data_IF_763847845097
#
_entry.id   IF_763847845097
#
_cell.length_a   1.000
_cell.length_b   1.000
_cell.length_c   1.000
_cell.angle_alpha   90.00
_cell.angle_beta   90.00
_cell.angle_gamma   90.00
#
_symmetry.space_group_name_H-M   'P 1'
#
loop_
_entity.id
_entity.type
_entity.pdbx_description
1 polymer ?
#
# COMPACT_ATOMS: atom_id res chain seq x y z
N UNK A 1 11.05 -17.93 6.63
CA UNK A 1 11.07 -18.43 4.91
C UNK A 1 12.15 -18.06 4.39
N UNK A 2 12.39 -16.54 4.16
CA UNK A 2 14.32 -16.11 3.54
C UNK A 2 15.29 -16.89 3.66
N UNK A 3 15.36 -17.25 4.94
CA UNK A 3 16.85 -17.67 5.78
C UNK A 3 16.89 -19.40 4.75
N UNK A 4 15.88 -19.94 4.89
CA UNK A 4 15.47 -21.81 4.96
C UNK A 4 14.69 -22.34 3.39
N UNK A 5 13.60 -21.49 3.31
CA UNK A 5 13.09 -21.85 1.71
C UNK A 5 13.13 -20.47 0.94
N UNK A 6 14.39 -20.08 0.67
CA UNK A 6 14.24 -19.28 -0.81
C UNK A 6 14.15 -20.42 -2.26
N UNK A 7 14.52 -19.01 -2.70
CA UNK A 7 14.40 -19.95 -4.50
C UNK A 7 15.67 -20.97 -4.18
N UNK A 8 16.43 -21.16 -3.64
CA UNK A 8 17.55 -21.92 -3.47
C UNK A 8 17.12 -23.03 -2.12
N UNK A 9 17.50 -23.47 -2.19
CA UNK A 9 16.82 -24.84 -0.85
C UNK A 9 17.58 -26.13 -1.04
N UNK A 10 17.29 -27.46 0.37
CA UNK A 10 17.64 -28.17 0.49
C UNK A 10 17.03 -29.02 1.49
N UNK A 11 16.88 -30.45 1.49
CA UNK A 11 16.35 -30.92 2.18
C UNK A 11 16.17 -30.40 3.84
N UNK A 12 17.39 -30.40 4.30
CA UNK A 12 17.77 -29.69 5.08
C UNK A 12 17.13 -28.15 5.45
N UNK A 13 17.18 -27.31 4.81
CA UNK A 13 17.30 -25.75 4.95
C UNK A 13 15.63 -25.87 5.13
N UNK A 14 14.63 -26.53 4.38
CA UNK A 14 13.33 -27.00 4.08
C UNK A 14 12.63 -27.47 5.35
N UNK A 15 13.65 -28.61 6.11
CA UNK A 15 13.11 -29.22 7.58
C UNK A 15 13.38 -28.16 8.28
N UNK A 16 14.10 -27.62 8.73
CA UNK A 16 14.52 -26.53 9.43
C UNK A 16 13.49 -25.20 9.78
N UNK A 17 13.13 -24.86 8.14
CA UNK A 17 11.74 -23.79 8.05
C UNK A 17 10.49 -24.25 8.86
N UNK A 18 10.00 -26.02 8.78
CA UNK A 18 9.17 -26.39 8.90
C UNK A 18 9.06 -26.60 10.27
N UNK A 19 9.93 -27.08 11.11
CA UNK A 19 10.42 -26.41 12.76
C UNK A 19 9.55 -25.42 13.04
N UNK A 20 10.47 -24.31 12.32
CA UNK A 20 10.50 -23.26 12.78
C UNK A 20 8.97 -22.41 12.78
N UNK A 21 8.16 -23.03 11.76
CA UNK A 21 6.73 -22.77 11.58
C UNK A 21 6.27 -23.36 12.39
N UNK A 22 5.83 -24.57 12.85
CA UNK A 22 5.35 -25.07 14.29
C UNK A 22 5.34 -24.66 15.53
N UNK A 23 6.89 -24.30 15.77
CA UNK A 23 7.05 -23.37 16.81
C UNK A 23 6.49 -21.91 16.77
N UNK A 24 6.28 -21.36 15.60
CA UNK A 24 5.52 -20.21 15.52
C UNK A 24 4.15 -20.31 15.56
N UNK A 25 3.72 -21.49 15.00
CA UNK A 25 2.00 -22.02 15.06
C UNK A 25 1.61 -22.26 16.30
N UNK A 26 2.71 -22.77 17.03
CA UNK A 26 3.02 -23.06 18.60
C UNK A 26 2.46 -22.14 19.67
N UNK A 27 3.75 -21.28 19.05
CA UNK A 27 3.33 -19.98 20.14
C UNK A 27 1.89 -18.57 19.59
N UNK A 28 2.02 -18.78 18.20
CA UNK A 28 0.37 -18.18 17.40
C UNK A 28 -1.16 -18.23 18.83
N UNK A 29 -1.26 -19.67 19.02
CA UNK A 29 -2.17 -20.26 20.29
C UNK A 29 -2.33 -18.90 21.22
N UNK A 30 -1.16 -18.25 21.45
CA UNK A 30 -1.09 -17.64 22.73
C UNK A 30 -0.91 -15.73 22.16
N UNK A 31 -0.88 -15.78 21.12
CA UNK A 31 -1.35 -14.18 20.58
C UNK A 31 -1.91 -13.39 21.53
N UNK A 32 -1.28 -12.22 21.94
CA UNK A 32 -2.51 -10.86 22.61
C UNK A 32 -2.79 -9.93 21.21
N UNK A 33 -4.33 -10.05 21.13
CA UNK A 33 -4.44 -8.50 20.66
C UNK A 33 -4.58 -7.30 22.27
N UNK A 34 -3.79 -6.29 21.40
CA UNK A 34 -3.98 -5.23 22.32
C UNK A 34 -4.69 -4.17 22.22
N UNK A 35 -5.36 -4.13 20.86
CA UNK A 35 -6.38 -3.19 20.29
C UNK A 35 -7.72 -3.78 21.24
N UNK A 36 -8.04 -3.36 22.12
CA UNK A 36 -10.17 -4.00 22.07
C UNK A 36 -10.84 -3.13 21.57
N UNK A 37 -10.34 -2.13 20.70
CA UNK A 37 -11.67 -1.59 19.88
C UNK A 37 -12.64 -2.00 19.11
N UNK A 38 -13.41 -1.25 18.60
CA UNK A 38 -14.08 -2.26 17.45
C UNK A 38 -13.72 -1.38 16.10
N UNK A 39 -14.01 0.22 16.28
CA UNK A 39 -13.52 0.46 15.39
C UNK A 39 -12.30 0.72 14.70
N UNK A 40 -11.67 0.45 13.74
CA UNK A 40 -10.71 0.13 12.85
C UNK A 40 -9.85 -0.68 13.60
N UNK A 41 -10.23 -1.68 14.35
CA UNK A 41 -9.27 -2.92 14.99
C UNK A 41 -8.24 -3.41 14.23
N UNK A 42 -7.31 -3.07 13.39
CA UNK A 42 -6.24 -3.52 12.14
C UNK A 42 -5.23 -4.30 13.09
N UNK A 43 -5.44 -4.32 14.63
CA UNK A 43 -4.33 -4.99 15.24
C UNK A 43 -5.39 -7.06 14.95
N UNK A 44 -6.22 -6.93 15.42
CA UNK A 44 -7.11 -7.86 15.61
C UNK A 44 -7.16 -9.02 13.96
N UNK A 45 -7.24 -7.91 13.23
CA UNK A 45 -7.04 -8.23 11.47
C UNK A 45 -5.84 -8.91 11.12
N UNK A 46 -4.82 -7.97 11.76
CA UNK A 46 -3.47 -8.86 11.62
C UNK A 46 -2.45 -9.88 12.46
N UNK A 47 -3.66 -10.12 13.73
CA UNK A 47 -3.45 -11.13 14.25
C UNK A 47 -4.35 -12.07 13.49
N UNK A 48 -5.23 -12.34 12.38
CA UNK A 48 -5.95 -13.11 11.70
C UNK A 48 -5.25 -13.44 10.94
N UNK A 49 -4.53 -12.59 9.81
CA UNK A 49 -3.84 -13.05 8.78
C UNK A 49 -2.72 -13.31 8.88
N UNK A 50 -2.19 -13.38 10.05
CA UNK A 50 -0.57 -13.98 10.74
C UNK A 50 -0.97 -15.81 11.13
N UNK A 51 -2.14 -16.06 11.57
CA UNK A 51 -3.18 -17.44 11.36
C UNK A 51 -2.73 -18.16 10.07
N UNK A 52 -3.37 -17.53 8.82
CA UNK A 52 -3.46 -17.91 7.34
C UNK A 52 -1.84 -18.01 7.10
N UNK A 53 -1.20 -16.68 7.12
CA UNK A 53 0.13 -16.74 6.42
C UNK A 53 1.32 -18.03 7.02
N UNK A 54 0.89 -18.62 8.42
CA UNK A 54 1.23 -19.67 8.90
C UNK A 54 1.24 -20.51 8.52
N UNK A 55 -0.02 -20.89 8.15
CA UNK A 55 -0.93 -21.94 7.48
C UNK A 55 -0.36 -21.82 5.96
N UNK A 56 -0.68 -21.11 5.50
CA UNK A 56 0.08 -21.01 3.77
C UNK A 56 1.90 -21.21 3.71
N UNK A 57 2.27 -20.89 4.61
CA UNK A 57 4.26 -21.05 4.63
C UNK A 57 4.65 -22.59 4.94
N UNK A 58 3.76 -23.25 6.13
CA UNK A 58 3.91 -24.52 6.05
C UNK A 58 3.16 -25.33 4.64
N UNK A 59 2.13 -24.99 3.98
CA UNK A 59 1.58 -25.95 3.05
C UNK A 59 3.04 -25.51 1.69
N UNK A 60 3.54 -24.69 1.63
CA UNK A 60 4.79 -23.73 0.80
C UNK A 60 6.01 -24.52 1.23
N UNK A 61 6.06 -25.06 2.26
CA UNK A 61 7.29 -25.95 2.93
C UNK A 61 7.17 -26.96 2.84
N UNK A 62 5.99 -27.61 3.17
CA UNK A 62 5.73 -29.12 3.17
C UNK A 62 5.71 -29.54 1.34
N UNK A 63 5.19 -28.46 0.45
CA UNK A 63 4.87 -29.15 -0.79
C UNK A 63 6.51 -29.00 -1.36
N UNK A 64 7.35 -27.83 -1.15
CA UNK A 64 8.93 -27.81 -1.25
C UNK A 64 9.43 -29.22 -1.09
N UNK A 65 9.54 -29.93 -0.01
CA UNK A 65 9.87 -30.99 1.02
C UNK A 65 10.16 -32.37 0.27
N UNK A 66 8.37 -31.90 -0.50
CA UNK A 66 7.84 -33.38 -1.05
C UNK A 66 8.90 -33.61 -2.72
N UNK A 67 8.70 -32.30 -3.29
CA UNK A 67 9.29 -32.26 -4.78
C UNK A 67 10.89 -31.62 -4.91
N UNK A 68 11.20 -33.49 -4.80
CA UNK A 68 12.50 -33.81 -4.80
C UNK A 68 13.08 -33.92 -6.48
N UNK A 69 12.86 -32.49 -7.02
CA UNK A 69 13.04 -32.06 -7.90
C UNK A 69 13.50 -30.74 -8.43
N UNK A 70 13.95 -29.97 -9.21
CA UNK A 70 14.04 -28.81 -9.47
C UNK A 70 13.23 -28.07 -10.81
N UNK A 71 11.99 -27.30 -10.86
CA UNK A 71 11.32 -26.84 -11.86
C UNK A 71 10.87 -25.11 -11.48
N UNK A 72 11.57 -24.13 -12.04
CA UNK A 72 10.59 -22.97 -12.70
C UNK A 72 11.71 -21.85 -11.18
N UNK A 73 10.72 -21.72 -10.39
CA UNK A 73 10.83 -20.93 -8.93
C UNK A 73 11.64 -21.91 -8.07
N UNK A 74 11.30 -23.35 -8.14
CA UNK A 74 11.94 -24.11 -7.40
C UNK A 74 13.06 -25.06 -7.60
N UNK A 75 13.97 -24.58 -6.96
CA UNK A 75 15.58 -25.14 -7.03
C UNK A 75 15.82 -25.38 -5.56
N UNK A 76 15.94 -26.91 -5.73
CA UNK A 76 16.63 -28.01 -4.54
C UNK A 76 18.00 -28.20 -5.48
N UNK A 77 18.96 -27.44 -4.71
CA UNK A 77 20.52 -27.67 -5.04
C UNK A 77 20.81 -29.19 -4.69
N UNK A 78 19.96 -30.20 -3.90
CA UNK A 78 20.09 -31.74 -3.58
C UNK A 78 19.30 -31.94 -4.43
N UNK A 79 18.34 -31.41 -5.78
CA UNK A 79 18.22 -32.11 -6.32
C UNK A 79 17.93 -31.29 -7.92
N UNK A 80 19.20 -31.27 -8.28
CA UNK A 80 18.99 -30.16 -9.14
C UNK A 80 18.30 -30.12 -10.78
N UNK A 81 17.99 -31.62 -11.17
CA UNK A 81 17.03 -31.78 -12.43
C UNK A 81 15.83 -32.04 -12.42
N UNK A 82 14.55 -31.66 -12.93
CA UNK A 82 13.43 -31.81 -13.44
C UNK A 82 12.98 -33.24 -13.60
N UNK A 83 12.24 -33.52 -12.78
CA UNK A 83 11.62 -35.38 -12.91
C UNK A 83 9.89 -35.09 -12.87
N UNK A 84 10.14 -35.23 -14.43
CA UNK A 84 9.07 -35.10 -14.79
C UNK A 84 7.82 -36.57 -14.88
N UNK A 85 8.64 -37.60 -14.44
CA UNK A 85 7.84 -38.84 -14.79
C UNK A 85 7.41 -38.72 -13.32
N UNK A 86 7.95 -38.11 -11.96
CA UNK A 86 6.98 -38.20 -10.53
C UNK A 86 6.62 -36.95 -10.45
N UNK A 87 6.57 -35.69 -11.06
CA UNK A 87 6.57 -34.65 -10.45
C UNK A 87 5.77 -33.60 -11.66
N UNK A 88 5.66 -34.21 -13.29
CA UNK A 88 4.40 -33.36 -14.06
C UNK A 88 3.32 -33.46 -13.40
N UNK A 89 3.10 -32.69 -12.55
CA UNK A 89 1.69 -32.82 -11.85
C UNK A 89 1.51 -31.77 -10.67
N UNK A 90 -0.12 -31.13 -11.11
CA UNK A 90 -0.25 -29.97 -9.52
C UNK A 90 -0.40 -30.93 -8.12
N UNK A 91 0.86 -30.46 -7.24
CA UNK A 91 0.39 -30.66 -6.38
C UNK A 91 -0.78 -30.37 -5.50
N UNK A 92 -1.69 -30.89 -5.11
CA UNK A 92 -2.60 -30.26 -4.03
C UNK A 92 -2.39 -30.56 -2.20
N UNK A 93 -2.96 -29.57 -1.45
CA UNK A 93 -2.57 -29.77 -0.06
C UNK A 93 -4.34 -29.58 0.24
N UNK A 94 -4.25 -30.55 1.13
CA UNK A 94 -5.34 -30.74 1.97
C UNK A 94 -5.13 -30.84 3.16
N UNK A 95 -5.82 -30.00 4.12
CA UNK A 95 -5.76 -29.80 5.93
C UNK A 95 -6.30 -30.67 6.83
N UNK A 96 -5.84 -32.04 6.95
CA UNK A 96 -7.07 -33.10 7.86
C UNK A 96 -7.20 -32.37 8.82
N UNK A 97 -8.31 -31.52 8.75
CA UNK A 97 -9.01 -30.66 10.29
C UNK A 97 -8.77 -29.20 10.68
N UNK A 98 -9.42 -28.55 11.30
CA UNK A 98 -9.64 -27.61 11.56
C UNK A 98 -8.59 -26.75 12.18
N UNK A 99 -7.78 -27.82 13.09
CA UNK A 99 -6.60 -26.88 14.01
C UNK A 99 -5.71 -26.05 13.14
N UNK A 100 -4.97 -25.25 13.57
CA UNK A 100 -3.85 -24.50 12.88
C UNK A 100 -2.99 -25.63 12.72
N UNK A 101 -2.27 -26.40 13.49
CA UNK A 101 -1.55 -27.71 13.71
C UNK A 101 -2.42 -28.97 12.97
N UNK A 102 -3.57 -29.25 12.39
CA UNK A 102 -3.18 -30.06 11.69
C UNK A 102 -2.26 -30.67 10.54
N UNK A 103 -2.39 -31.67 10.50
CA UNK A 103 -1.00 -32.44 9.32
C UNK A 103 -2.13 -32.03 8.10
N UNK A 104 -0.79 -31.68 7.14
CA UNK A 104 -1.06 -31.77 5.60
C UNK A 104 -1.10 -32.91 5.19
N UNK A 105 -2.18 -33.37 4.34
CA UNK A 105 -1.84 -34.39 3.40
C UNK A 105 -1.65 -34.00 1.87
N UNK A 106 -0.77 -34.38 1.11
CA UNK A 106 -0.39 -33.81 -0.48
C UNK A 106 -0.66 -35.15 -1.35
N UNK A 107 -1.71 -34.70 -2.16
CA UNK A 107 -1.87 -35.56 -3.17
C UNK A 107 -1.34 -34.56 -4.62
N UNK A 108 -2.14 -35.23 -5.94
CA UNK A 108 -1.70 -35.12 -7.03
C UNK A 108 -2.84 -34.76 -7.84
N UNK A 109 -2.90 -33.53 -8.91
CA UNK A 109 -3.75 -33.57 -9.84
C UNK A 109 -2.98 -33.95 -11.27
N UNK A 110 -2.99 -34.60 -12.55
CA UNK A 110 -2.78 -34.10 -13.45
C UNK A 110 -2.71 -32.75 -14.14
N UNK A 111 -1.27 -32.80 -14.83
CA UNK A 111 -1.28 -31.40 -15.87
C UNK A 111 -2.28 -31.14 -17.17
N UNK A 112 -2.76 -30.25 -17.80
CA UNK A 112 -3.25 -29.93 -18.63
C UNK A 112 -2.10 -29.40 -19.67
N UNK A 113 -1.72 -30.62 -20.35
CA UNK A 113 -0.86 -29.99 -21.43
C UNK A 113 -1.44 -28.79 -22.62
N UNK A 114 -0.99 -27.11 -22.46
CA UNK A 114 -1.38 -26.30 -23.44
C UNK A 114 -0.22 -26.66 -24.89
N UNK A 115 -0.44 -25.70 -25.70
CA UNK A 115 0.44 -25.71 -26.89
C UNK A 115 2.08 -24.91 -26.29
N UNK A 116 2.06 -24.19 -24.98
CA UNK A 116 3.08 -23.46 -24.45
C UNK A 116 3.52 -25.20 -23.08
N UNK A 117 4.97 -25.86 -24.02
CA UNK A 117 5.56 -26.85 -23.14
C UNK A 117 6.58 -26.08 -22.42
N UNK A 118 6.33 -27.20 -20.60
CA UNK A 118 6.88 -26.41 -19.64
C UNK A 118 8.37 -26.62 -20.04
N UNK A 119 9.43 -25.39 -19.77
CA UNK A 119 10.58 -25.78 -20.18
C UNK A 119 11.24 -25.42 -18.93
N UNK A 120 12.87 -26.03 -19.02
CA UNK A 120 14.06 -25.77 -17.78
C UNK A 120 14.03 -24.31 -17.21
N UNK A 121 14.22 -23.91 -16.34
CA UNK A 121 14.72 -22.65 -15.94
C UNK A 121 16.05 -22.68 -15.65
N UNK A 122 16.90 -21.94 -16.44
CA UNK A 122 18.36 -22.08 -16.48
C UNK A 122 18.66 -20.95 -15.14
N UNK A 123 19.50 -21.05 -13.90
CA UNK A 123 19.95 -20.09 -12.95
C UNK A 123 21.10 -19.90 -13.21
N UNK A 124 21.74 -18.54 -13.40
CA UNK A 124 23.41 -18.48 -13.13
C UNK A 124 23.38 -18.14 -11.71
N UNK A 125 23.90 -19.64 -11.62
CA UNK A 125 24.57 -19.83 -9.62
C UNK A 125 25.47 -18.69 -9.44
N UNK A 126 24.86 -17.51 -8.74
CA UNK A 126 25.71 -16.25 -8.02
C UNK A 126 25.58 -16.73 -6.34
N UNK A 127 26.16 -17.44 -5.26
CA UNK A 127 26.44 -17.60 -4.14
C UNK A 127 26.16 -16.46 -3.37
N UNK A 128 24.98 -15.95 -2.86
CA UNK A 128 24.15 -15.10 -2.25
C UNK A 128 24.82 -15.47 -0.86
N UNK A 129 25.52 -14.60 0.24
CA UNK A 129 25.98 -14.94 1.26
C UNK A 129 24.55 -14.79 2.39
N UNK A 130 24.50 -15.55 3.31
CA UNK A 130 23.53 -15.72 4.13
C UNK A 130 23.85 -15.03 5.21
N UNK A 131 22.84 -13.99 5.66
CA UNK A 131 23.02 -13.09 7.06
C UNK A 131 22.24 -13.70 8.04
N UNK A 132 22.73 -14.38 8.99
CA UNK A 132 21.78 -14.86 9.99
C UNK A 132 20.91 -13.45 11.14
N UNK A 133 19.72 -13.69 10.75
CA UNK A 133 19.13 -12.22 12.27
C UNK A 133 19.63 -13.07 13.80
N UNK A 134 20.11 -12.17 14.29
CA UNK A 134 19.46 -12.45 15.66
C UNK A 134 18.47 -12.49 16.57
N UNK A 135 17.32 -13.44 17.06
CA UNK A 135 16.73 -13.54 17.34
C UNK A 135 16.58 -13.47 18.81
N UNK A 136 16.92 -11.69 19.47
CA UNK A 136 16.49 -11.36 20.93
C UNK A 136 15.48 -11.36 21.06
N UNK A 137 14.45 -11.26 22.35
CA UNK A 137 13.14 -10.61 22.84
C UNK A 137 12.99 -9.23 22.80
N UNK A 138 14.07 -8.34 22.28
CA UNK A 138 14.08 -6.99 22.42
C UNK A 138 13.58 -7.04 20.58
N UNK A 139 13.10 -5.56 20.67
CA UNK A 139 12.81 -5.19 18.98
C UNK A 139 14.20 -4.86 18.84
N UNK A 140 14.26 -5.32 17.67
CA UNK A 140 15.43 -5.57 16.40
C UNK A 140 16.34 -3.73 16.79
N UNK A 141 17.42 -3.68 16.76
CA UNK A 141 17.97 -2.42 16.84
C UNK A 141 18.73 -2.70 15.70
N UNK A 142 18.49 -2.26 14.13
CA UNK A 142 19.78 -2.13 13.39
C UNK A 142 21.15 -2.07 13.44
N UNK A 143 22.12 -2.42 13.14
CA UNK A 143 23.14 -1.84 13.13
C UNK A 143 23.38 -0.27 12.04
N UNK A 144 23.83 0.49 13.01
CA UNK A 144 23.74 1.40 12.52
C UNK A 144 22.23 2.93 12.54
N UNK A 145 21.83 2.10 12.85
CA UNK A 145 20.28 2.96 13.49
C UNK A 145 20.26 4.25 14.05
N UNK A 146 20.03 5.45 13.50
CA UNK A 146 19.86 6.50 14.28
C UNK A 146 18.49 6.76 15.19
N UNK A 147 18.51 6.62 16.39
CA UNK A 147 17.36 6.74 17.25
C UNK A 147 16.43 8.05 17.36
N UNK A 148 15.26 7.97 16.70
CA UNK A 148 14.31 8.85 16.80
C UNK A 148 13.27 9.04 17.01
N UNK A 149 12.92 10.10 18.09
CA UNK A 149 11.26 10.22 18.65
C UNK A 149 10.02 10.68 17.66
N UNK A 150 9.60 9.90 17.37
CA UNK A 150 8.35 9.86 16.62
C UNK A 150 6.92 10.53 17.28
N UNK A 151 6.42 11.97 17.25
CA UNK A 151 5.30 12.43 18.10
C UNK A 151 4.19 12.02 17.09
N UNK A 152 3.26 11.12 17.58
CA UNK A 152 2.17 10.41 16.92
C UNK A 152 0.62 11.16 17.30
N UNK A 153 -0.01 11.65 16.94
CA UNK A 153 -1.44 12.12 16.88
C UNK A 153 -2.06 11.03 17.21
N UNK A 154 -2.84 10.61 18.52
CA UNK A 154 -3.29 9.33 19.06
C UNK A 154 -4.65 9.39 19.53
N UNK A 155 -5.69 8.97 18.89
CA UNK A 155 -7.14 8.90 19.11
C UNK A 155 -7.62 7.67 18.83
N UNK A 156 -8.39 7.22 19.96
CA UNK A 156 -9.38 6.15 19.38
C UNK A 156 -10.75 6.73 20.32
N UNK A 157 -12.12 7.06 19.61
CA UNK A 157 -13.44 6.88 20.12
C UNK A 157 -14.04 6.31 21.04
N UNK A 158 -13.48 5.08 21.69
CA UNK A 158 -13.86 4.05 22.28
C UNK A 158 -13.47 4.13 23.52
N UNK A 159 -12.17 5.22 23.95
CA UNK A 159 -11.37 5.15 25.04
C UNK A 159 -11.28 6.26 25.96
N UNK A 160 -11.98 7.15 26.16
CA UNK A 160 -12.18 8.20 26.27
C UNK A 160 -10.98 9.35 26.87
N UNK A 161 -10.38 9.32 25.88
CA UNK A 161 -8.56 9.93 26.11
C UNK A 161 -8.45 11.16 25.67
N UNK A 162 -9.77 11.44 24.24
CA UNK A 162 -9.34 12.21 23.76
C UNK A 162 -8.41 12.48 22.52
N UNK A 163 -8.24 13.44 21.75
CA UNK A 163 -7.07 13.37 20.94
C UNK A 163 -5.48 13.93 21.87
N UNK A 164 -4.60 13.04 21.80
CA UNK A 164 -3.21 13.22 22.69
C UNK A 164 -2.96 12.70 21.77
N UNK A 165 -1.43 13.12 22.56
CA UNK A 165 0.01 12.80 21.42
C UNK A 165 1.16 11.93 22.75
N UNK A 166 1.56 11.12 21.68
CA UNK A 166 2.08 10.05 22.35
C UNK A 166 3.84 9.97 21.39
N UNK A 167 4.54 9.61 21.89
CA UNK A 167 6.44 9.83 22.05
C UNK A 167 6.64 8.45 21.74
N UNK A 168 7.41 7.77 20.50
CA UNK A 168 7.96 6.68 20.58
C UNK A 168 9.23 6.87 20.25
N UNK A 169 10.50 6.09 20.72
CA UNK A 169 11.82 5.99 20.29
C UNK A 169 12.08 4.95 19.76
N UNK A 170 12.29 5.63 18.08
CA UNK A 170 12.13 4.29 16.94
C UNK A 170 13.55 4.34 16.04
N UNK A 171 14.44 3.32 16.13
CA UNK A 171 15.53 3.40 15.12
C UNK A 171 15.09 3.00 13.63
N UNK A 172 15.75 4.65 13.03
CA UNK A 172 15.89 5.11 11.78
C UNK A 172 17.49 4.33 11.22
N UNK A 173 17.18 3.81 10.09
CA UNK A 173 18.38 3.90 9.08
C UNK A 173 18.03 5.04 7.79
N UNK A 174 19.19 5.10 7.25
CA UNK A 174 18.79 6.69 6.46
C UNK A 174 18.02 5.78 5.15
N UNK A 175 18.32 4.74 4.89
CA UNK A 175 16.95 3.93 3.82
C UNK A 175 15.95 3.86 4.33
N UNK A 176 15.13 3.93 5.58
CA UNK A 176 14.07 3.82 5.99
C UNK A 176 13.06 4.63 5.24
N UNK A 177 11.36 4.47 5.38
CA UNK A 177 10.86 5.18 5.33
C UNK A 177 10.11 4.90 6.46
N UNK A 178 8.93 6.84 6.55
CA UNK A 178 8.33 6.83 7.67
C UNK A 178 7.29 5.64 7.96
N UNK A 179 6.93 4.98 6.51
CA UNK A 179 6.29 3.85 7.05
C UNK A 179 7.24 2.91 7.76
N UNK A 180 8.03 2.19 7.42
CA UNK A 180 8.74 1.71 8.02
C UNK A 180 8.60 1.56 9.91
N UNK A 181 9.23 2.87 9.96
CA UNK A 181 8.97 3.50 11.26
C UNK A 181 7.47 3.49 12.40
N UNK A 182 6.62 3.61 11.07
CA UNK A 182 5.12 3.44 11.96
C UNK A 182 4.87 2.23 11.85
N UNK A 183 5.26 0.78 11.13
CA UNK A 183 5.57 -0.36 11.49
C UNK A 183 5.93 -1.10 12.30
N UNK A 184 7.11 0.24 12.77
CA UNK A 184 8.21 -0.62 13.93
C UNK A 184 7.16 -0.32 15.08
N UNK A 185 6.77 0.73 15.31
CA UNK A 185 6.04 1.29 15.98
C UNK A 185 4.43 0.46 16.65
N UNK A 186 3.97 -0.14 15.44
CA UNK A 186 2.58 -1.06 15.58
C UNK A 186 3.60 -2.16 16.01
N UNK A 187 4.25 -2.48 15.48
CA UNK A 187 4.85 -4.41 15.41
C UNK A 187 5.59 -4.41 16.78
N UNK A 188 6.11 -3.64 17.17
CA UNK A 188 7.14 -3.26 18.64
C UNK A 188 6.86 -2.84 19.43
N UNK A 189 6.50 -1.92 19.56
CA UNK A 189 5.81 -0.92 20.85
C UNK A 189 4.51 -0.62 21.04
N UNK A 190 3.69 -1.13 19.83
CA UNK A 190 2.17 -0.21 20.45
C UNK A 190 1.37 -1.05 19.00
N UNK A 191 0.78 -1.80 19.76
CA UNK A 191 0.03 -2.50 18.55
C UNK A 191 -1.20 -1.89 18.60
N UNK A 192 -2.14 -0.89 19.15
CA UNK A 192 -2.71 -0.27 19.22
C UNK A 192 -2.92 1.01 18.05
N UNK A 193 -1.87 1.30 17.70
CA UNK A 193 -1.53 2.54 16.61
C UNK A 193 -2.36 1.71 15.04
N UNK A 194 -3.28 2.38 14.52
CA UNK A 194 -4.25 2.61 13.69
C UNK A 194 -3.50 3.05 12.82
N UNK A 195 -3.28 2.95 11.11
CA UNK A 195 -2.99 3.68 10.09
C UNK A 195 -3.73 2.90 8.98
N UNK A 196 -3.28 3.76 7.28
CA UNK A 196 -3.77 2.67 6.41
C UNK A 196 -2.28 2.61 5.44
N UNK A 197 -2.09 1.74 5.16
CA UNK A 197 -0.71 1.31 4.04
C UNK A 197 -1.46 0.11 3.30
N UNK A 198 -1.08 -0.04 1.89
CA UNK A 198 -0.72 -1.20 0.79
C UNK A 198 0.15 -1.51 0.15
N UNK A 199 0.84 -0.35 -0.80
CA UNK A 199 1.47 -0.77 -1.64
C UNK A 199 2.74 -0.42 -1.15
N UNK A 200 3.40 0.25 -0.20
CA UNK A 200 4.57 0.91 0.55
C UNK A 200 5.65 1.37 -0.83
N UNK A 201 5.21 1.53 -2.53
CA UNK A 201 6.04 2.27 -2.78
C UNK A 201 5.57 3.29 -3.49
N UNK A 202 4.21 4.19 -3.08
CA UNK A 202 3.95 5.43 -3.74
C UNK A 202 2.81 5.30 -4.55
N UNK A 203 1.85 4.62 -5.18
CA UNK A 203 0.87 3.96 -5.85
C UNK A 203 0.13 4.00 -5.59
N UNK A 204 -0.42 3.19 -4.82
CA UNK A 204 -1.74 3.02 -4.20
C UNK A 204 -2.69 4.70 -3.26
N UNK A 205 -1.78 5.28 -2.41
CA UNK A 205 -2.17 6.33 -2.13
C UNK A 205 -2.91 6.08 -1.09
N UNK A 206 -2.88 5.40 -0.24
CA UNK A 206 -3.61 4.65 1.08
C UNK A 206 -3.12 5.41 2.57
N UNK A 207 -1.79 5.93 2.34
CA UNK A 207 -0.82 6.21 3.36
C UNK A 207 -0.49 7.84 3.73
N UNK A 208 -1.66 8.56 3.06
CA UNK A 208 -1.42 10.03 2.74
C UNK A 208 -1.13 10.29 4.78
N UNK A 209 -0.53 11.29 5.39
CA UNK A 209 -0.65 11.64 6.35
C UNK A 209 0.00 12.53 6.58
N UNK A 210 0.02 13.44 7.47
CA UNK A 210 0.67 15.24 7.55
C UNK A 210 1.90 14.87 8.42
N UNK A 211 3.21 14.71 7.94
CA UNK A 211 4.61 14.85 8.54
C UNK A 211 4.87 16.21 8.97
N UNK A 212 5.59 16.57 9.87
CA UNK A 212 6.22 17.38 10.05
C UNK A 212 5.31 18.49 9.74
N UNK A 213 3.80 18.60 9.81
CA UNK A 213 3.25 19.93 9.40
C UNK A 213 3.00 19.57 7.76
N UNK A 214 3.42 18.92 6.60
CA UNK A 214 3.37 18.84 5.70
C UNK A 214 2.49 17.55 5.12
N UNK A 215 1.09 17.59 4.28
CA UNK A 215 0.83 16.23 3.66
C UNK A 215 1.99 15.53 2.59
N UNK A 216 1.91 14.23 3.25
CA UNK A 216 3.11 13.60 2.39
C UNK A 216 2.14 12.03 2.60
N UNK A 217 2.76 11.49 1.39
CA UNK A 217 3.17 9.80 1.80
C UNK A 217 4.01 9.06 2.66
N UNK A 218 3.47 7.98 3.77
CA UNK A 218 4.79 7.51 4.35
C UNK A 218 5.42 6.83 3.49
N UNK A 219 5.25 6.08 3.00
CA UNK A 219 6.26 5.27 2.16
C UNK A 219 6.63 6.19 1.25
N UNK A 220 6.88 7.26 0.82
CA UNK A 220 7.87 8.20 -0.15
C UNK A 220 8.37 8.63 0.79
N UNK A 221 8.39 8.97 2.08
CA UNK A 221 9.37 10.29 2.79
C UNK A 221 10.71 9.20 3.49
N UNK A 222 11.96 9.50 2.69
CA UNK A 222 12.76 8.74 2.91
C UNK A 222 13.58 9.21 4.31
N UNK A 223 14.35 8.38 4.94
CA UNK A 223 14.67 9.18 6.41
C UNK A 223 16.02 9.37 6.48
N UNK A 224 16.68 9.39 5.10
CA UNK A 224 17.79 10.51 4.73
C UNK A 224 17.23 11.57 4.91
N UNK A 225 16.25 12.10 4.40
CA UNK A 225 15.20 13.53 3.88
C UNK A 225 15.39 13.95 5.39
N UNK A 226 14.98 13.06 6.41
CA UNK A 226 14.43 13.53 7.74
C UNK A 226 15.62 13.87 8.86
N UNK A 227 16.62 12.90 8.63
CA UNK A 227 17.71 12.69 9.79
C UNK A 227 18.96 13.85 9.68
N UNK A 228 18.87 14.26 10.68
CA UNK A 228 20.00 15.46 10.38
C UNK A 228 21.73 14.79 10.17
N UNK A 229 22.51 15.69 9.77
CA UNK A 229 23.44 15.36 9.29
C UNK A 229 24.85 14.83 10.60
N UNK A 230 24.11 15.74 11.36
CA UNK A 230 24.55 16.32 12.87
C UNK A 230 24.74 15.43 14.17
N UNK A 231 23.97 14.36 13.97
CA UNK A 231 23.69 13.58 15.22
C UNK A 231 22.62 14.29 15.98
N UNK A 232 21.98 15.13 15.50
CA UNK A 232 20.96 15.70 16.72
C UNK A 232 19.81 14.72 16.94
N UNK A 233 19.42 14.74 18.27
CA UNK A 233 17.99 14.69 18.39
C UNK A 233 16.90 15.00 17.67
N UNK A 234 16.30 13.78 17.13
CA UNK A 234 15.57 14.22 15.64
C UNK A 234 14.13 14.06 16.34
N UNK A 235 13.03 15.08 16.51
CA UNK A 235 11.54 14.89 16.82
C UNK A 235 10.78 15.22 15.07
N UNK A 236 10.15 13.74 14.69
CA UNK A 236 9.21 13.99 13.39
C UNK A 236 7.61 14.01 14.38
N UNK A 237 6.87 14.75 13.85
CA UNK A 237 5.62 14.80 14.35
C UNK A 237 4.65 13.73 12.66
N UNK A 238 3.87 12.75 13.19
CA UNK A 238 2.81 12.32 12.11
C UNK A 238 0.89 12.56 12.97
N UNK A 239 0.98 12.55 11.71
CA UNK A 239 -0.77 13.16 12.70
C UNK A 239 -1.79 13.17 11.24
N UNK A 240 -2.92 12.40 10.78
CA UNK A 240 -3.77 12.78 10.26
C UNK A 240 -4.09 13.76 9.15
N UNK A 241 -4.38 13.85 7.81
CA UNK A 241 -4.53 14.44 6.98
C UNK A 241 -5.76 15.54 7.35
N UNK A 242 -5.41 16.72 6.92
CA UNK A 242 -6.25 17.73 8.08
C UNK A 242 -7.68 17.80 6.99
N UNK A 243 -8.95 18.11 7.66
CA UNK A 243 -10.44 18.79 6.76
C UNK A 243 -11.29 17.01 6.68
N UNK A 244 -10.94 16.09 6.99
CA UNK A 244 -11.40 14.99 6.36
C UNK A 244 -11.79 14.45 8.25
N UNK A 245 -12.87 13.77 8.70
CA UNK A 245 -13.14 13.62 10.40
C UNK A 245 -12.28 12.55 10.73
N UNK A 246 -11.41 12.39 11.58
CA UNK A 246 -10.74 11.71 12.06
C UNK A 246 -11.59 10.04 12.62
N UNK A 247 -11.24 8.87 12.30
CA UNK A 247 -11.98 7.74 12.52
C UNK A 247 -10.68 6.82 13.53
N UNK A 248 -9.93 7.03 13.62
CA UNK A 248 -9.22 6.21 14.35
C UNK A 248 -7.44 6.77 14.48
N UNK A 249 -6.64 7.16 15.11
CA UNK A 249 -5.45 7.95 15.00
C UNK A 249 -5.05 8.41 13.78
N UNK A 250 -4.33 7.60 12.90
CA UNK A 250 -4.16 8.07 11.19
C UNK A 250 -5.05 8.34 10.25
N UNK A 251 -6.11 7.45 10.50
CA UNK A 251 -7.40 7.12 9.70
C UNK A 251 -8.26 8.52 10.12
N UNK A 252 -8.57 8.55 8.60
CA UNK A 252 -9.45 9.39 8.26
C UNK A 252 -10.85 8.80 7.37
N UNK A 253 -12.12 9.20 7.74
CA UNK A 253 -13.05 9.27 6.86
C UNK A 253 -12.89 9.56 5.47
N UNK A 254 -12.49 8.74 4.13
CA UNK A 254 -12.41 9.43 3.14
C UNK A 254 -13.78 9.62 2.37
N UNK A 255 -15.11 8.88 2.72
CA UNK A 255 -16.49 9.21 1.72
C UNK A 255 -16.38 10.65 1.59
N UNK A 256 -16.78 11.87 2.18
CA UNK A 256 -16.52 13.16 1.82
C UNK A 256 -15.78 13.68 0.55
N UNK A 257 -14.56 12.93 0.59
CA UNK A 257 -13.66 12.47 -0.34
C UNK A 257 -13.94 12.24 -1.57
N UNK A 258 -14.30 11.06 -1.41
CA UNK A 258 -14.90 10.03 -2.79
C UNK A 258 -16.05 10.77 -3.22
N UNK A 259 -17.31 11.51 -2.57
CA UNK A 259 -18.44 11.93 -2.69
C UNK A 259 -18.32 13.13 -3.51
N UNK A 260 -17.30 13.87 -3.40
CA UNK A 260 -16.51 15.15 -4.29
C UNK A 260 -16.30 14.49 -5.63
N UNK A 261 -15.49 13.47 -5.67
CA UNK A 261 -14.91 12.62 -6.89
C UNK A 261 -16.20 11.86 -7.48
N UNK A 262 -17.19 11.51 -7.22
CA UNK A 262 -18.09 10.78 -7.59
C UNK A 262 -18.69 11.66 -8.26
N UNK A 263 -19.44 12.54 -7.51
CA UNK A 263 -20.08 14.30 -8.14
C UNK A 263 -19.53 14.61 -9.53
N UNK A 264 -18.37 14.74 -9.84
CA UNK A 264 -17.73 14.96 -11.32
C UNK A 264 -18.01 14.32 -12.25
N UNK A 265 -18.18 13.07 -12.68
CA UNK A 265 -18.54 11.74 -13.33
C UNK A 265 -17.35 11.82 -13.80
N UNK A 266 -16.46 10.36 -13.33
CA UNK A 266 -15.31 10.59 -13.41
C UNK A 266 -15.02 9.37 -14.11
N UNK A 267 -15.60 9.27 -15.45
CA UNK A 267 -16.05 7.73 -16.38
C UNK A 267 -16.15 8.74 -17.30
N UNK A 268 -15.67 7.30 -18.80
CA UNK A 268 -16.12 8.12 -20.12
C UNK A 268 -17.65 8.36 -20.37
N UNK A 269 -17.86 9.51 -20.90
CA UNK A 269 -19.37 9.82 -21.48
C UNK A 269 -19.49 9.25 -23.09
N UNK A 270 -19.91 9.18 -23.42
CA UNK A 270 -20.25 8.79 -25.07
C UNK A 270 -21.20 8.01 -25.48
N UNK A 271 -21.89 8.51 -26.55
CA UNK A 271 -23.72 8.38 -26.70
C UNK A 271 -23.38 7.18 -28.15
N UNK A 272 -24.35 6.80 -27.85
CA UNK A 272 -24.25 5.38 -29.65
C UNK A 272 -23.90 4.07 -29.30
N UNK A 273 -23.65 3.48 -30.08
CA UNK A 273 -23.72 2.15 -29.81
C UNK A 273 -21.55 1.73 -29.67
N UNK A 274 -21.15 0.87 -28.99
CA UNK A 274 -20.50 0.13 -28.40
C UNK A 274 -19.57 0.79 -29.92
N UNK A 275 -18.72 0.74 -29.92
CA UNK A 275 -17.48 0.26 -31.29
C UNK A 275 -16.76 -0.71 -31.61
N UNK A 276 -17.08 -1.18 -33.06
CA UNK A 276 -16.43 -2.52 -33.21
C UNK A 276 -14.92 -2.78 -32.80
N UNK A 277 -14.24 -1.84 -32.51
CA UNK A 277 -12.97 -1.43 -32.19
C UNK A 277 -12.78 -0.55 -31.44
N UNK A 278 -11.23 0.10 -30.91
CA UNK A 278 -10.98 0.71 -30.07
C UNK A 278 -11.30 2.35 -30.57
N UNK A 279 -11.81 3.08 -29.55
CA UNK A 279 -11.68 4.65 -30.29
C UNK A 279 -10.53 5.63 -30.63
N UNK A 280 -10.32 6.08 -31.72
CA UNK A 280 -9.27 6.77 -32.25
C UNK A 280 -9.01 8.08 -31.39
N UNK A 281 -7.73 8.37 -31.12
CA UNK A 281 -7.41 9.21 -30.53
C UNK A 281 -5.78 9.76 -31.40
N UNK A 282 -5.66 11.03 -31.36
CA UNK A 282 -4.23 11.03 -31.63
C UNK A 282 -3.39 11.57 -30.40
N UNK A 283 -1.78 11.44 -30.42
CA UNK A 283 -1.19 11.49 -29.77
C UNK A 283 -0.87 12.58 -29.27
N UNK A 284 -1.18 13.62 -29.83
CA UNK A 284 -1.76 15.34 -29.23
C UNK A 284 -3.12 15.77 -28.32
N UNK A 285 -3.87 14.73 -29.04
CA UNK A 285 -5.06 15.02 -27.81
C UNK A 285 -4.64 13.80 -26.28
N UNK A 286 -4.25 13.37 -26.57
CA UNK A 286 -3.67 12.05 -25.59
C UNK A 286 -3.04 12.52 -24.67
N UNK A 287 -1.98 13.25 -24.58
CA UNK A 287 -1.30 14.06 -24.70
C UNK A 287 -1.87 15.90 -23.42
N UNK A 288 -2.85 16.40 -23.46
CA UNK A 288 -3.69 17.47 -23.59
C UNK A 288 -3.89 16.90 -22.14
N UNK A 289 -4.38 15.95 -21.52
CA UNK A 289 -4.73 15.18 -20.11
C UNK A 289 -3.85 14.84 -19.64
N UNK A 290 -2.50 13.98 -20.04
CA UNK A 290 -1.61 13.26 -19.69
C UNK A 290 -1.46 13.41 -18.17
N UNK A 291 -1.22 14.96 -17.81
CA UNK A 291 -0.72 14.50 -16.41
C UNK A 291 -1.73 14.75 -15.90
N UNK A 292 -2.83 14.87 -15.57
CA UNK A 292 -4.09 14.76 -14.69
C UNK A 292 -4.51 13.35 -14.61
N UNK A 293 -4.01 12.19 -15.83
CA UNK A 293 -3.97 10.90 -15.33
C UNK A 293 -3.46 9.94 -14.55
N UNK A 294 -2.37 11.14 -13.60
CA UNK A 294 -1.28 9.96 -12.50
C UNK A 294 -1.65 10.12 -11.37
N UNK A 295 -3.16 10.70 -11.01
CA UNK A 295 -3.78 10.87 -9.76
C UNK A 295 -4.11 9.66 -9.21
N UNK A 296 -3.60 9.64 -8.01
CA UNK A 296 -3.90 8.15 -7.18
C UNK A 296 -4.63 8.18 -6.02
N UNK A 297 -5.72 9.16 -6.31
CA UNK A 297 -6.79 9.61 -5.19
C UNK A 297 -6.14 9.30 -3.58
N UNK A 298 -5.01 9.89 -3.62
CA UNK A 298 -4.40 10.14 -2.32
C UNK A 298 -5.27 11.09 -1.27
N UNK A 299 -5.85 12.62 -1.71
CA UNK A 299 -6.29 13.27 -0.82
C UNK A 299 -5.52 14.20 -0.42
N UNK A 300 -4.03 13.74 -0.22
CA UNK A 300 -2.70 14.98 0.22
C UNK A 300 -3.26 16.68 -0.74
N UNK A 301 -3.46 15.99 -1.43
CA UNK A 301 -3.59 17.57 -2.42
C UNK A 301 -5.13 18.63 -1.90
N UNK A 302 -6.34 17.97 -1.48
CA UNK A 302 -7.41 18.53 -1.45
C UNK A 302 -7.20 18.61 0.24
N UNK A 303 -6.79 17.74 0.95
CA UNK A 303 -6.48 18.20 2.49
C UNK A 303 -5.45 19.03 3.08
N UNK A 304 -4.33 18.99 1.97
CA UNK A 304 -3.61 21.10 1.79
C UNK A 304 -4.53 22.23 2.00
N UNK A 305 -5.79 21.93 1.07
CA UNK A 305 -5.95 22.96 0.62
C UNK A 305 -6.84 24.35 1.56
N UNK A 306 -6.32 25.13 2.18
CA UNK A 306 -6.90 25.84 3.44
C UNK A 306 -8.76 26.23 2.71
N UNK A 307 -8.74 26.52 2.19
CA UNK A 307 -10.19 26.37 1.28
C UNK A 307 -11.22 25.54 1.61
N UNK A 308 -10.66 23.75 1.28
CA UNK A 308 -11.47 22.93 2.21
C UNK A 308 -11.38 22.10 3.48
N UNK A 309 -10.83 23.33 4.45
CA UNK A 309 -10.81 22.85 5.92
C UNK A 309 -11.96 24.27 6.14
N UNK A 310 -12.16 25.25 5.98
CA UNK A 310 -13.09 26.01 6.18
C UNK A 310 -14.39 26.12 5.53
N UNK A 311 -14.11 25.49 4.02
CA UNK A 311 -15.19 25.20 3.37
C UNK A 311 -16.17 23.66 3.16
N UNK A 312 -17.38 23.21 3.59
CA UNK A 312 -17.74 22.15 3.88
C UNK A 312 -18.35 21.47 2.74
N UNK A 313 -18.19 22.66 1.46
CA UNK A 313 -19.22 21.92 0.50
C UNK A 313 -17.71 22.01 -1.07
N UNK A 314 -16.65 22.53 -0.98
CA UNK A 314 -15.90 22.92 -2.02
C UNK A 314 -15.55 21.56 -2.35
N UNK A 315 -15.08 21.04 -3.82
CA UNK A 315 -14.94 20.11 -4.28
C UNK A 315 -13.94 19.60 -4.14
N UNK A 316 -13.32 20.62 -3.91
CA UNK A 316 -11.45 19.92 -4.30
C UNK A 316 -10.63 20.03 -5.06
N UNK A 317 -9.38 20.30 -4.89
CA UNK A 317 -8.42 19.90 -6.04
C UNK A 317 -8.60 18.71 -6.48
N UNK A 318 -8.36 17.11 -5.83
CA UNK A 318 -8.31 15.91 -6.63
C UNK A 318 -9.55 15.80 -7.68
N UNK A 319 -10.87 16.14 -7.09
CA UNK A 319 -11.84 15.71 -7.58
C UNK A 319 -11.61 17.18 -9.05
N UNK A 320 -11.50 18.07 -8.85
CA UNK A 320 -11.76 19.35 -10.20
C UNK A 320 -10.30 18.26 -11.33
N UNK A 321 -8.99 17.85 -10.51
CA UNK A 321 -8.32 17.09 -11.56
C UNK A 321 -9.03 16.14 -12.12
N UNK A 322 -9.63 15.03 -11.69
CA UNK A 322 -10.15 14.09 -12.56
C UNK A 322 -11.09 14.31 -13.24
N UNK A 323 -11.88 15.49 -13.08
CA UNK A 323 -12.52 16.28 -14.16
C UNK A 323 -12.15 16.66 -15.21
N UNK A 324 -10.78 17.43 -14.73
CA UNK A 324 -10.15 18.10 -16.31
C UNK A 324 -9.73 16.40 -17.19
N UNK A 325 -9.27 15.73 -16.52
CA UNK A 325 -9.05 14.50 -17.29
C UNK A 325 -10.19 13.98 -18.03
N UNK A 326 -11.13 14.27 -18.09
CA UNK A 326 -12.24 14.57 -18.85
C UNK A 326 -12.85 15.03 -19.94
N UNK A 327 -13.00 16.38 -19.21
CA UNK A 327 -13.34 17.65 -19.69
C UNK A 327 -12.38 17.91 -20.94
N UNK A 328 -10.99 17.63 -21.17
CA UNK A 328 -10.08 17.36 -21.85
C UNK A 328 -9.82 15.93 -22.93
N UNK A 329 -10.57 15.23 -22.54
CA UNK A 329 -10.83 13.92 -23.29
C UNK A 329 -11.28 13.73 -24.73
N UNK A 330 -10.62 14.32 -26.14
CA UNK A 330 -11.12 13.97 -27.06
C UNK A 330 -12.48 13.09 -27.51
N UNK A 331 -12.09 11.68 -26.36
CA UNK A 331 -13.30 10.70 -26.70
C UNK A 331 -14.67 11.09 -25.81
N UNK A 332 -14.22 11.94 -24.74
CA UNK A 332 -15.43 12.19 -23.97
C UNK A 332 -16.37 13.32 -24.56
N UNK A 333 -17.83 12.85 -24.52
CA UNK A 333 -19.11 13.70 -24.98
C UNK A 333 -19.53 14.61 -23.67
N UNK A 334 -18.77 14.07 -22.87
CA UNK A 334 -19.77 14.73 -21.22
C UNK A 334 -18.90 16.06 -20.96
N UNK A 335 -18.30 16.75 -21.55
CA UNK A 335 -17.47 17.93 -21.40
C UNK A 335 -18.16 19.17 -20.78
N UNK A 336 -19.07 19.06 -21.40
CA UNK A 336 -20.68 20.19 -21.01
C UNK A 336 -20.92 20.35 -20.05
N UNK A 337 -21.63 18.58 -19.23
CA UNK A 337 -22.16 18.42 -18.20
C UNK A 337 -20.86 18.82 -17.04
N UNK A 338 -19.87 18.30 -17.07
CA UNK A 338 -18.49 18.54 -16.27
C UNK A 338 -18.39 20.31 -16.02
N UNK A 339 -18.55 20.67 -17.09
CA UNK A 339 -18.00 22.34 -16.69
C UNK A 339 -19.11 22.57 -16.17
N UNK A 340 -20.72 22.22 -16.17
CA UNK A 340 -21.51 22.71 -15.55
C UNK A 340 -21.41 22.86 -13.87
N UNK A 341 -21.17 21.59 -13.87
CA UNK A 341 -21.21 20.81 -12.26
C UNK A 341 -20.00 21.82 -11.67
N UNK A 342 -18.87 21.97 -12.47
CA UNK A 342 -18.06 23.01 -11.77
C UNK A 342 -18.45 24.26 -11.50
N UNK A 343 -19.21 24.88 -12.52
CA UNK A 343 -19.33 26.38 -12.57
C UNK A 343 -20.44 26.95 -11.26
N UNK A 344 -20.68 25.85 -10.40
CA UNK A 344 -21.89 26.08 -9.02
C UNK A 344 -19.94 26.75 -8.47
N UNK A 345 -21.43 27.84 -7.63
CA UNK A 345 -20.48 28.45 -6.31
C UNK A 345 -19.21 27.78 -5.74
N UNK A 346 -19.52 26.55 -5.17
CA UNK A 346 -19.00 25.73 -4.41
C UNK A 346 -17.99 24.52 -5.72
N UNK A 347 -17.92 25.16 -6.34
CA UNK A 347 -16.93 24.44 -7.92
C UNK A 347 -16.04 25.29 -8.12
N UNK A 348 -15.15 25.46 -9.11
CA UNK A 348 -13.70 25.74 -9.69
C UNK A 348 -13.25 27.21 -8.81
N UNK A 349 -14.25 28.02 -9.02
CA UNK A 349 -14.56 29.30 -8.69
C UNK A 349 -14.12 29.42 -6.97
N UNK A 350 -14.17 28.77 -5.44
CA UNK A 350 -13.69 28.87 -4.69
C UNK A 350 -12.21 28.83 -4.51
N UNK A 351 -11.21 28.18 -5.37
CA UNK A 351 -9.90 28.36 -5.54
C UNK A 351 -9.52 29.60 -5.44
N UNK A 352 -8.31 29.85 -4.59
CA UNK A 352 -7.49 31.05 -4.09
C UNK A 352 -6.40 30.77 -4.78
N UNK A 353 -5.95 30.26 -5.85
CA UNK A 353 -4.68 29.87 -6.49
C UNK A 353 -3.23 29.51 -4.86
N UNK A 354 -3.90 28.97 -4.11
CA UNK A 354 -2.73 29.30 -2.85
C UNK A 354 -1.52 28.02 -3.21
N UNK A 355 -1.68 27.29 -4.44
CA UNK A 355 -0.62 26.30 -4.65
C UNK A 355 0.10 25.52 -3.29
N UNK A 356 -0.47 25.38 -2.24
CA UNK A 356 -0.25 23.84 -1.70
C UNK A 356 -0.83 22.87 -1.71
N UNK A 357 -1.97 22.25 -3.14
CA UNK A 357 -2.11 21.27 -3.46
C UNK A 357 -1.30 21.01 -4.63
N UNK A 358 -0.51 21.89 -5.67
CA UNK A 358 0.59 21.69 -6.35
C UNK A 358 1.85 20.98 -5.53
N UNK A 359 2.03 21.56 -4.56
CA UNK A 359 3.24 21.11 -3.78
C UNK A 359 2.95 20.33 -2.78
N UNK A 360 2.15 19.41 -2.34
CA UNK A 360 1.50 18.91 -1.59
C UNK A 360 1.49 16.90 -2.69
N UNK A 361 1.45 17.55 -3.69
CA UNK A 361 1.25 16.25 -4.64
C UNK A 361 2.48 15.42 -4.60
N UNK A 362 2.37 13.70 -4.75
CA UNK A 362 3.38 13.12 -4.23
C UNK A 362 3.09 12.29 -5.98
N UNK A 363 2.96 13.12 -6.45
CA UNK A 363 3.03 12.62 -8.27
C UNK A 363 3.34 13.88 -8.97
N UNK A 364 3.76 14.89 -8.55
CA UNK A 364 4.15 15.91 -9.24
C UNK A 364 3.23 16.58 -10.80
N UNK A 365 1.69 16.43 -9.98
CA UNK A 365 0.62 16.24 -10.77
C UNK A 365 0.41 18.09 -10.81
N UNK A 366 0.11 19.16 -11.97
CA UNK A 366 0.44 20.48 -11.85
C UNK A 366 -1.13 20.81 -11.50
N UNK A 367 -1.61 20.63 -10.30
CA UNK A 367 -3.44 20.87 -9.92
C UNK A 367 -3.11 21.87 -10.58
N UNK A 368 -2.76 23.49 -9.31
CA UNK A 368 -3.23 24.58 -9.89
C UNK A 368 -3.56 24.91 -11.04
N UNK A 369 -2.41 24.17 -12.01
CA UNK A 369 -2.76 24.54 -13.24
C UNK A 369 -3.86 24.10 -14.38
N UNK A 370 -3.75 22.70 -13.70
CA UNK A 370 -5.08 22.03 -13.98
C UNK A 370 -6.61 22.83 -13.45
N UNK A 371 -6.82 23.16 -12.49
CA UNK A 371 -7.56 24.12 -12.19
C UNK A 371 -7.67 25.55 -12.87
N UNK A 372 -6.87 25.72 -13.25
CA UNK A 372 -6.81 27.17 -14.01
C UNK A 372 -7.14 26.83 -15.46
N UNK A 373 -6.65 25.71 -15.80
CA UNK A 373 -7.34 25.33 -17.23
C UNK A 373 -8.97 25.25 -17.36
N UNK A 374 -9.77 24.55 -16.37
CA UNK A 374 -10.84 24.27 -16.58
C UNK A 374 -11.64 25.67 -16.11
N UNK A 375 -11.14 26.96 -15.34
CA UNK A 375 -11.31 28.15 -15.10
C UNK A 375 -11.21 28.47 -16.81
N UNK A 376 -10.65 28.72 -17.32
CA UNK A 376 -10.29 29.13 -18.64
C UNK A 376 -11.36 28.55 -19.79
N UNK A 377 -11.42 27.11 -19.60
CA UNK A 377 -12.30 26.71 -20.24
C UNK A 377 -14.10 27.16 -20.05
N UNK A 378 -14.33 27.56 -19.13
CA UNK A 378 -15.65 28.05 -18.38
C UNK A 378 -15.77 29.51 -18.91
N UNK A 379 -14.43 30.13 -19.08
CA UNK A 379 -14.43 31.75 -19.42
C UNK A 379 -14.25 31.50 -20.86
N UNK A 380 -13.69 30.79 -21.52
CA UNK A 380 -13.57 30.98 -23.02
C UNK A 380 -14.54 30.08 -23.87
N UNK A 381 -14.96 28.99 -23.23
CA UNK A 381 -15.83 27.96 -24.32
C UNK A 381 -17.23 29.33 -24.55
N UNK A 382 -17.02 30.01 -25.11
CA UNK A 382 -18.49 30.61 -25.60
C UNK A 382 -18.74 30.02 -27.67
#
# INVERSE_FOLDING_TARGET
MDNNASVFRTEETLTKALEDIHALKERYKNITVQDKGKRYNSDLLEAVELGFLLEMAEVTVAGALNRKESRGGHAREDFPKRDDEKFLKHTMAYKEGTELISPIRLDYKPVVQTRYEPMERKYLMTTLEKNEADVSNLPPVPEGATMVTLKIARFNPEDGKGQHWDSFQVPALPSDRMLNLLLYVKGYLDGTLTFRRSCAHGVCGSDAMRINGVNRLACKILMKDMLPKDGKPVTITVEPIRGLPVEKDLVVDMEPFFDAFRAVKPFLIATGNEPTRERIQSQADRARFDDTTKCILCACCTTSCPVYWNDGSYFGPAAIVNAHRFIFDSRDEGAAERLDILNDVEGVWRCRTTFNCTDACPRGIQVTKAIQEVKRALLFAR
#
